data_IF_942558774652
#
_entry.id   IF_942558774652
#
_cell.length_a   1.000
_cell.length_b   1.000
_cell.length_c   1.000
_cell.angle_alpha   90.00
_cell.angle_beta   90.00
_cell.angle_gamma   90.00
#
_symmetry.space_group_name_H-M   'P 1'
#
loop_
_entity.id
_entity.type
_entity.pdbx_description
1 polymer ?
#
# COMPACT_ATOMS: atom_id res chain seq x y z
N UNK A 1 -27.06 -8.64 61.67
CA UNK A 1 -27.98 -9.04 61.26
C UNK A 1 -28.93 -7.84 60.41
N UNK A 2 -29.49 -7.97 59.36
CA UNK A 2 -29.20 -9.00 58.36
C UNK A 2 -28.77 -8.26 57.23
N UNK A 3 -29.34 -8.85 55.61
CA UNK A 3 -29.15 -10.14 55.33
C UNK A 3 -28.48 -11.18 54.12
N UNK A 4 -28.39 -12.29 54.52
CA UNK A 4 -29.41 -13.06 54.51
C UNK A 4 -29.37 -13.63 52.82
N UNK A 5 -29.64 -14.46 51.71
CA UNK A 5 -29.36 -15.89 52.14
C UNK A 5 -28.73 -16.68 50.61
N UNK A 6 -28.15 -17.83 50.95
CA UNK A 6 -28.15 -19.15 51.49
C UNK A 6 -28.03 -20.58 50.84
N UNK A 7 -27.30 -21.09 50.69
CA UNK A 7 -26.52 -22.49 50.90
C UNK A 7 -26.97 -23.29 49.53
N UNK A 8 -26.68 -24.61 49.24
CA UNK A 8 -25.84 -25.67 49.95
C UNK A 8 -24.37 -25.84 48.62
N UNK A 9 -23.38 -26.86 49.19
CA UNK A 9 -22.71 -28.18 50.36
C UNK A 9 -22.74 -29.12 50.33
N UNK A 10 -21.68 -29.95 50.05
CA UNK A 10 -21.18 -31.33 50.12
C UNK A 10 -21.88 -32.52 50.57
N UNK A 11 -21.27 -33.90 50.17
CA UNK A 11 -20.34 -34.45 49.64
C UNK A 11 -20.08 -36.09 50.16
N UNK A 12 -19.40 -36.60 49.60
CA UNK A 12 -18.69 -37.60 49.95
C UNK A 12 -18.02 -38.53 49.27
N UNK A 13 -17.40 -39.54 49.81
CA UNK A 13 -16.67 -41.17 49.33
C UNK A 13 -16.86 -42.45 49.56
N UNK A 14 -16.70 -43.55 49.32
CA UNK A 14 -16.84 -44.78 49.47
C UNK A 14 -16.35 -46.24 47.86
N UNK A 15 -16.26 -47.22 48.94
CA UNK A 15 -16.19 -47.95 47.86
C UNK A 15 -17.14 -49.15 46.96
N UNK A 16 -16.23 -49.93 46.31
CA UNK A 16 -17.02 -51.24 46.34
C UNK A 16 -18.65 -51.40 45.27
N UNK A 17 -18.98 -52.35 44.76
CA UNK A 17 -17.54 -52.88 43.80
C UNK A 17 -18.77 -54.59 42.79
N UNK A 18 -18.63 -54.63 41.94
CA UNK A 18 -18.91 -56.44 41.14
C UNK A 18 -18.50 -55.73 39.84
N UNK A 19 -17.64 -56.44 38.77
CA UNK A 19 -17.93 -57.41 38.12
C UNK A 19 -19.13 -58.03 37.36
N UNK A 20 -18.97 -58.41 35.86
CA UNK A 20 -18.28 -58.43 35.27
C UNK A 20 -18.45 -58.08 33.80
N UNK A 21 -17.28 -58.62 32.31
CA UNK A 21 -16.58 -59.31 32.37
C UNK A 21 -15.20 -59.34 31.41
N UNK A 22 -14.13 -60.42 31.70
CA UNK A 22 -12.76 -60.00 30.93
C UNK A 22 -13.13 -61.10 29.41
N UNK A 23 -12.93 -60.52 28.20
CA UNK A 23 -12.26 -61.59 27.11
C UNK A 23 -10.56 -60.46 26.16
N UNK A 24 -9.73 -61.65 26.25
CA UNK A 24 -8.82 -61.34 25.87
C UNK A 24 -8.00 -62.02 24.54
N UNK A 25 -7.10 -61.70 23.82
CA UNK A 25 -6.38 -62.21 22.75
C UNK A 25 -5.11 -61.53 22.50
N UNK A 26 -3.87 -61.97 22.58
CA UNK A 26 -2.15 -60.79 21.62
C UNK A 26 -2.28 -61.53 20.73
N UNK A 27 -2.13 -60.43 19.51
CA UNK A 27 -0.82 -60.50 18.43
C UNK A 27 -0.06 -59.77 18.76
N UNK A 28 1.16 -60.29 18.04
CA UNK A 28 2.33 -59.56 18.80
C UNK A 28 2.54 -58.30 17.75
N UNK A 29 4.07 -57.43 18.38
CA UNK A 29 5.05 -56.86 17.50
C UNK A 29 5.28 -56.62 15.95
N UNK A 30 4.81 -55.13 15.87
CA UNK A 30 5.58 -55.40 14.57
C UNK A 30 6.11 -53.94 14.54
N UNK A 31 7.59 -53.70 14.17
CA UNK A 31 8.12 -52.41 14.91
C UNK A 31 7.95 -51.48 13.56
N UNK A 32 7.01 -50.44 14.46
CA UNK A 32 7.10 -49.35 13.27
C UNK A 32 8.49 -48.11 13.07
N UNK A 33 8.31 -48.44 11.58
CA UNK A 33 9.74 -47.42 11.81
C UNK A 33 9.76 -45.81 12.15
N UNK A 34 10.71 -45.38 12.55
CA UNK A 34 10.56 -43.57 12.52
C UNK A 34 9.81 -42.97 11.44
N UNK A 35 8.90 -42.63 11.35
CA UNK A 35 8.70 -41.63 10.44
C UNK A 35 9.20 -40.22 10.41
N UNK A 36 9.98 -40.20 9.72
CA UNK A 36 11.04 -38.83 10.03
C UNK A 36 9.99 -37.63 9.52
N UNK A 37 9.44 -37.06 10.18
CA UNK A 37 8.62 -35.68 9.68
C UNK A 37 9.59 -34.93 9.09
N UNK A 38 10.23 -34.95 8.07
CA UNK A 38 10.94 -34.15 7.23
C UNK A 38 10.35 -32.95 6.46
N UNK A 39 10.17 -31.72 6.48
CA UNK A 39 9.53 -30.63 6.01
C UNK A 39 9.71 -30.82 5.03
N UNK A 40 8.69 -30.95 4.30
CA UNK A 40 9.03 -30.95 2.50
C UNK A 40 9.41 -29.64 1.85
N UNK A 41 10.68 -29.80 1.25
CA UNK A 41 11.56 -28.66 1.13
C UNK A 41 10.41 -28.23 -0.16
N UNK A 42 10.24 -27.32 -0.49
CA UNK A 42 9.17 -26.91 -1.85
C UNK A 42 10.24 -27.11 -2.99
N UNK A 43 9.83 -27.63 -4.13
CA UNK A 43 10.78 -28.23 -4.99
C UNK A 43 10.96 -26.88 -5.69
N UNK A 44 12.46 -26.69 -6.12
CA UNK A 44 12.95 -25.39 -7.20
C UNK A 44 12.17 -25.43 -8.17
N UNK A 45 11.63 -23.65 -7.97
CA UNK A 45 10.65 -23.50 -9.51
C UNK A 45 11.62 -23.71 -10.56
N UNK A 46 11.25 -24.20 -11.51
CA UNK A 46 11.96 -23.95 -13.14
C UNK A 46 12.20 -22.95 -13.38
N UNK A 47 13.03 -22.44 -14.07
CA UNK A 47 13.69 -21.82 -15.14
C UNK A 47 13.14 -21.97 -16.29
N UNK A 48 12.75 -20.88 -17.41
CA UNK A 48 12.23 -19.43 -17.03
C UNK A 48 10.81 -19.29 -18.28
N UNK A 49 10.12 -18.77 -18.01
CA UNK A 49 9.33 -17.39 -19.17
C UNK A 49 9.64 -16.18 -18.97
N UNK A 50 9.89 -15.42 -20.53
CA UNK A 50 10.31 -14.10 -20.54
C UNK A 50 9.42 -12.90 -19.96
N UNK A 51 8.65 -13.33 -19.02
CA UNK A 51 7.84 -11.93 -18.12
C UNK A 51 8.10 -11.54 -17.02
N UNK A 52 8.99 -11.99 -16.51
CA UNK A 52 9.82 -11.22 -15.25
C UNK A 52 10.34 -9.56 -15.79
N UNK A 53 10.66 -9.73 -16.69
CA UNK A 53 11.19 -8.33 -16.85
C UNK A 53 9.53 -7.17 -17.01
N UNK A 54 8.26 -7.22 -16.90
CA UNK A 54 7.25 -6.88 -17.13
C UNK A 54 6.32 -6.43 -16.33
N UNK A 55 6.26 -7.54 -15.30
CA UNK A 55 5.51 -7.62 -14.16
C UNK A 55 6.09 -7.06 -12.53
N UNK A 56 5.74 -6.37 -12.07
CA UNK A 56 6.26 -6.39 -10.46
C UNK A 56 5.95 -7.45 -10.00
N UNK A 57 6.97 -8.25 -9.36
CA UNK A 57 7.04 -9.14 -8.01
C UNK A 57 5.58 -9.18 -6.99
N UNK A 58 5.31 -8.52 -6.79
CA UNK A 58 3.94 -8.90 -5.50
C UNK A 58 2.90 -8.81 -6.57
N UNK A 59 2.54 -8.74 -8.11
CA UNK A 59 2.04 -8.74 -8.69
C UNK A 59 2.10 -10.45 -9.50
N UNK A 60 3.27 -10.89 -9.56
CA UNK A 60 3.76 -12.24 -9.92
C UNK A 60 3.55 -13.17 -8.45
N UNK A 61 3.89 -13.15 -7.54
CA UNK A 61 3.22 -13.58 -6.07
C UNK A 61 2.01 -13.97 -6.09
N UNK A 62 0.95 -12.83 -6.42
CA UNK A 62 -0.05 -12.87 -6.67
C UNK A 62 -0.73 -14.05 -7.64
N UNK A 63 -0.33 -13.78 -9.12
CA UNK A 63 0.02 -14.99 -10.07
C UNK A 63 0.39 -15.99 -9.15
N UNK A 64 1.35 -16.79 -8.92
CA UNK A 64 2.45 -17.60 -8.67
C UNK A 64 1.39 -18.28 -7.53
N UNK A 65 0.29 -17.62 -6.37
CA UNK A 65 -0.02 -17.71 -5.84
C UNK A 65 -1.76 -18.68 -5.98
N UNK A 66 -2.46 -17.76 -7.23
CA UNK A 66 -3.26 -18.26 -8.08
C UNK A 66 -3.17 -19.57 -8.14
N UNK A 67 -2.27 -19.92 -9.51
CA UNK A 67 -1.83 -20.75 -10.44
C UNK A 67 -1.78 -21.89 -9.34
N UNK A 68 -1.27 -21.58 -8.18
CA UNK A 68 -0.55 -23.05 -7.59
C UNK A 68 -2.15 -23.02 -6.73
N UNK A 69 -2.80 -22.86 -6.30
CA UNK A 69 -4.47 -23.02 -5.75
C UNK A 69 -5.19 -23.43 -6.57
N UNK A 70 -5.20 -22.95 -7.75
CA UNK A 70 -5.56 -23.70 -9.41
C UNK A 70 -5.66 -24.91 -9.48
N UNK A 71 -4.40 -24.99 -9.32
CA UNK A 71 -3.38 -26.16 -9.70
C UNK A 71 -3.93 -27.53 -8.59
N UNK A 72 -3.25 -26.98 -7.20
CA UNK A 72 -4.19 -27.55 -6.30
C UNK A 72 -5.71 -28.09 -5.99
N UNK A 73 -6.22 -27.41 -7.08
CA UNK A 73 -7.74 -27.54 -7.05
C UNK A 73 -8.12 -26.76 -5.71
N UNK A 74 -7.79 -26.00 -4.91
CA UNK A 74 -7.89 -24.87 -3.84
C UNK A 74 -8.58 -23.65 -3.87
N UNK A 75 -9.24 -22.80 -3.35
CA UNK A 75 -9.77 -21.24 -3.18
C UNK A 75 -8.35 -20.91 -2.77
N UNK A 76 -8.09 -20.22 -3.91
CA UNK A 76 -7.03 -18.83 -3.72
C UNK A 76 -7.38 -17.74 -2.43
N UNK A 77 -6.29 -17.31 -1.60
CA UNK A 77 -6.73 -16.27 -0.77
C UNK A 77 -5.82 -15.38 -0.60
N UNK A 78 -5.91 -14.05 -1.22
CA UNK A 78 -4.71 -12.86 -1.43
C UNK A 78 -3.86 -13.26 0.40
N UNK A 79 -4.70 -12.88 1.25
CA UNK A 79 -3.82 -12.89 2.57
C UNK A 79 -3.00 -13.93 3.19
N UNK A 80 -3.59 -14.84 1.74
CA UNK A 80 -1.91 -16.25 2.43
C UNK A 80 -0.56 -15.99 1.18
N UNK A 81 -0.61 -14.84 0.67
CA UNK A 81 0.88 -14.14 0.02
C UNK A 81 1.40 -13.35 0.76
N UNK A 82 2.95 -13.68 0.66
CA UNK A 82 3.63 -12.49 1.57
C UNK A 82 3.48 -10.77 0.88
N UNK A 83 3.35 -9.65 1.78
CA UNK A 83 3.25 -8.35 1.14
C UNK A 83 1.95 -8.16 0.70
N UNK A 84 0.92 -9.04 0.49
CA UNK A 84 -0.57 -8.53 0.08
C UNK A 84 -0.99 -7.64 0.81
N UNK A 85 -1.13 -6.84 1.69
CA UNK A 85 -1.21 -6.28 3.11
C UNK A 85 -1.42 -5.07 2.26
N UNK A 86 -0.24 -4.26 1.27
CA UNK A 86 -0.59 -3.20 1.24
C UNK A 86 -1.10 -3.30 -0.65
N UNK A 87 -1.91 -4.56 -1.11
CA UNK A 87 -2.36 -4.89 -2.52
C UNK A 87 -3.41 -4.24 -2.74
N UNK A 88 -4.10 -3.16 -3.74
CA UNK A 88 -5.68 -2.85 -3.50
C UNK A 88 -6.32 -4.09 -4.74
N UNK A 89 -6.80 -5.28 -4.29
CA UNK A 89 -7.38 -6.90 -4.76
C UNK A 89 -8.70 -6.86 -4.49
N UNK A 90 -9.36 -7.81 -5.08
CA UNK A 90 -10.66 -8.34 -4.88
C UNK A 90 -11.07 -9.63 -5.05
N UNK A 91 -11.59 -10.27 -5.25
CA UNK A 91 -12.08 -12.11 -5.01
C UNK A 91 -11.62 -12.06 -6.73
N UNK A 92 -11.24 -11.73 -7.28
CA UNK A 92 -10.79 -11.95 -8.52
C UNK A 92 -10.05 -11.43 -9.70
N UNK A 93 -9.11 -10.50 -9.18
CA UNK A 93 -8.07 -9.54 -9.47
C UNK A 93 -7.61 -9.00 -8.87
N UNK A 94 -6.36 -7.67 -9.18
CA UNK A 94 -5.77 -6.87 -8.78
C UNK A 94 -5.75 -6.14 -9.39
N UNK A 95 -5.96 -4.67 -8.73
CA UNK A 95 -6.03 -3.38 -9.26
C UNK A 95 -4.43 -2.64 -9.69
N UNK A 96 -3.71 -2.36 -10.71
CA UNK A 96 -2.74 -2.29 -11.70
C UNK A 96 -2.53 -1.29 -12.76
N UNK A 97 -0.96 -0.66 -12.26
CA UNK A 97 -1.04 0.41 -12.89
C UNK A 97 0.00 -0.07 -14.18
N UNK A 98 -0.61 -0.15 -15.70
CA UNK A 98 -0.49 -0.51 -16.79
C UNK A 98 0.49 0.42 -17.47
N UNK A 99 1.88 0.88 -17.60
CA UNK A 99 2.63 1.94 -18.60
C UNK A 99 2.98 0.91 -19.86
N UNK A 100 1.96 2.14 -20.77
CA UNK A 100 2.58 1.10 -22.20
C UNK A 100 3.69 2.38 -23.26
N UNK A 101 3.72 1.80 -24.61
CA UNK A 101 4.33 2.24 -25.27
C UNK A 101 3.09 2.43 -26.81
N UNK A 102 4.03 3.62 -27.66
CA UNK A 102 2.78 3.92 -28.58
C UNK A 102 1.70 4.26 -28.59
N UNK A 103 0.88 3.82 -28.97
CA UNK A 103 -0.93 4.15 -29.24
C UNK A 103 -1.56 3.87 -28.08
N UNK A 104 -1.93 4.63 -26.89
CA UNK A 104 -2.98 4.44 -25.99
C UNK A 104 -4.23 4.02 -26.59
N UNK A 105 -4.70 4.66 -27.40
CA UNK A 105 -6.51 3.93 -27.86
C UNK A 105 -6.42 2.06 -28.66
N UNK A 106 -4.93 1.68 -28.92
CA UNK A 106 -4.61 0.84 -29.53
C UNK A 106 -4.48 -0.33 -27.69
N UNK A 107 -3.68 0.22 -27.53
CA UNK A 107 -3.55 -0.37 -26.07
C UNK A 107 -4.81 -0.97 -25.15
N UNK A 108 -5.51 0.38 -24.93
CA UNK A 108 -6.55 0.05 -24.21
C UNK A 108 -7.75 -0.84 -25.49
N UNK A 109 -8.39 -1.05 -26.11
CA UNK A 109 -8.73 -1.56 -27.33
C UNK A 109 -7.90 -3.37 -27.07
N UNK A 110 -6.72 -3.58 -26.39
CA UNK A 110 -6.74 -4.53 -26.81
C UNK A 110 -6.27 -5.61 -25.24
N UNK A 111 -6.38 -4.38 -23.94
CA UNK A 111 -6.76 -4.71 -22.93
C UNK A 111 -8.27 -5.22 -22.32
N UNK A 112 -9.50 -4.36 -22.79
CA UNK A 112 -10.99 -4.38 -22.80
C UNK A 112 -11.12 -5.58 -23.62
N UNK A 113 -10.40 -5.81 -24.99
CA UNK A 113 -10.41 -7.27 -25.41
C UNK A 113 -10.37 -8.79 -25.19
N UNK A 114 -9.36 -8.71 -24.07
CA UNK A 114 -8.80 -9.53 -22.60
C UNK A 114 -9.84 -9.92 -21.48
N UNK A 115 -10.29 -8.72 -21.70
CA UNK A 115 -11.26 -8.53 -19.87
C UNK A 115 -11.11 -7.64 -19.31
N UNK A 116 -10.16 -7.06 -19.32
CA UNK A 116 -9.58 -6.06 -18.18
C UNK A 116 -10.34 -4.93 -18.49
N UNK A 117 -10.69 -4.75 -16.49
CA UNK A 117 -11.65 -3.27 -16.85
C UNK A 117 -10.84 -2.30 -16.52
N UNK A 118 -10.40 -1.13 -17.58
CA UNK A 118 -9.63 0.15 -17.72
C UNK A 118 -10.44 1.13 -16.59
N UNK A 119 -10.13 1.40 -15.38
CA UNK A 119 -10.63 2.17 -14.55
C UNK A 119 -10.00 3.88 -14.22
N UNK A 120 -8.54 3.73 -15.16
CA UNK A 120 -8.35 5.22 -15.56
C UNK A 120 -7.58 5.52 -16.51
N UNK A 121 -6.78 6.71 -17.82
CA UNK A 121 -5.89 6.59 -18.48
C UNK A 121 -5.40 8.07 -18.18
N UNK A 122 -3.83 8.15 -18.09
CA UNK A 122 -3.54 9.58 -18.27
C UNK A 122 -1.84 9.19 -18.86
N UNK A 123 -1.85 9.96 -19.73
CA UNK A 123 -0.63 10.03 -20.82
C UNK A 123 -0.12 7.89 -21.52
N UNK A 124 0.44 7.48 -21.21
CA UNK A 124 1.09 6.36 -21.50
C UNK A 124 0.55 5.70 -20.29
N UNK A 125 -0.44 5.95 -19.48
CA UNK A 125 -0.57 4.98 -18.12
C UNK A 125 -1.85 4.65 -18.00
N UNK A 126 -2.25 3.30 -17.65
CA UNK A 126 -3.90 3.08 -17.33
C UNK A 126 -3.55 2.38 -16.04
N UNK A 127 -4.67 2.61 -15.23
CA UNK A 127 -5.21 2.14 -13.98
C UNK A 127 -6.65 0.87 -14.48
N UNK A 128 -5.98 -0.12 -14.34
CA UNK A 128 -6.83 -1.10 -14.35
C UNK A 128 -7.26 -2.29 -13.60
N UNK A 129 -8.81 -3.05 -13.43
CA UNK A 129 -8.44 -4.29 -12.85
C UNK A 129 -7.92 -5.69 -13.43
N UNK A 130 -7.03 -6.30 -13.22
CA UNK A 130 -6.32 -6.95 -13.43
C UNK A 130 -6.89 -7.95 -13.08
N UNK A 131 -8.06 -9.03 -13.79
CA UNK A 131 -7.88 -10.47 -13.14
C UNK A 131 -6.71 -11.35 -12.89
N UNK A 132 -6.65 -12.27 -11.92
CA UNK A 132 -5.41 -12.89 -11.49
C UNK A 132 -5.38 -14.29 -12.72
N UNK A 133 -6.18 -14.45 -13.80
CA UNK A 133 -5.76 -15.47 -14.42
C UNK A 133 -5.44 -14.81 -16.01
N UNK A 134 -4.98 -13.39 -15.92
CA UNK A 134 -4.97 -12.96 -17.12
C UNK A 134 -3.41 -12.01 -17.42
N UNK A 135 -2.78 -11.91 -15.92
CA UNK A 135 -1.70 -11.54 -16.00
C UNK A 135 -0.48 -11.54 -16.90
N UNK A 136 -0.20 -12.86 -16.77
CA UNK A 136 0.81 -13.27 -18.05
C UNK A 136 0.07 -12.65 -19.92
N UNK A 137 -1.20 -12.79 -19.78
CA UNK A 137 -1.38 -12.35 -21.12
C UNK A 137 -1.35 -10.55 -21.49
N UNK A 138 -1.89 -10.14 -20.34
CA UNK A 138 -1.56 -8.21 -20.13
C UNK A 138 0.02 -8.04 -20.33
N UNK A 139 0.87 -8.72 -20.00
CA UNK A 139 2.37 -8.35 -20.26
C UNK A 139 3.07 -8.58 -21.34
N UNK A 140 2.08 -9.55 -22.19
CA UNK A 140 2.06 -10.13 -23.81
C UNK A 140 1.55 -8.87 -24.62
N UNK A 141 0.77 -7.89 -24.50
CA UNK A 141 -0.02 -7.01 -25.16
C UNK A 141 1.06 -5.99 -26.12
N UNK A 142 1.68 -6.40 -27.32
CA UNK A 142 2.34 -5.00 -27.84
C UNK A 142 2.05 -3.67 -27.52
N UNK A 143 3.12 -3.44 -27.36
CA UNK A 143 3.19 -1.80 -26.23
C UNK A 143 3.57 -1.94 -24.54
N UNK A 144 2.88 -2.99 -24.48
CA UNK A 144 2.86 -2.50 -22.72
C UNK A 144 4.52 -3.22 -22.03
N UNK A 145 4.82 -2.13 -21.42
CA UNK A 145 6.11 -2.13 -21.03
C UNK A 145 6.24 -2.10 -19.65
N UNK A 146 5.40 -2.25 -18.84
CA UNK A 146 5.55 -2.16 -17.34
C UNK A 146 4.11 -2.72 -16.83
N UNK A 147 3.64 -3.72 -15.89
CA UNK A 147 2.65 -3.81 -15.11
C UNK A 147 2.66 -3.82 -13.43
N UNK A 148 2.66 -2.85 -12.80
CA UNK A 148 2.68 -3.01 -11.02
C UNK A 148 1.12 -2.42 -10.53
N UNK A 149 1.18 -3.15 -9.44
CA UNK A 149 0.17 -2.90 -8.94
C UNK A 149 -0.15 -1.94 -7.95
N UNK A 150 -1.65 -0.79 -8.03
CA UNK A 150 -2.08 -0.12 -7.30
C UNK A 150 -2.31 -0.43 -6.14
N UNK A 151 -1.52 0.16 -5.06
CA UNK A 151 -1.43 -0.09 -3.87
C UNK A 151 -1.93 1.53 -3.18
N UNK A 152 -2.26 0.98 -2.00
CA UNK A 152 -3.85 1.86 -1.01
C UNK A 152 -3.42 3.26 -1.02
N UNK A 153 -3.64 4.47 -1.19
CA UNK A 153 -3.66 5.94 -1.13
C UNK A 153 -3.85 5.64 0.69
N UNK A 154 -3.15 6.47 1.57
CA UNK A 154 -3.44 6.95 2.85
C UNK A 154 -3.98 8.60 3.01
N UNK A 155 -5.21 8.37 3.98
CA UNK A 155 -5.88 9.92 4.28
C UNK A 155 -5.93 10.13 5.54
N UNK A 156 -5.74 11.50 5.56
CA UNK A 156 -5.03 12.25 7.17
C UNK A 156 -6.12 13.30 7.84
N UNK A 157 -7.01 12.66 8.58
CA UNK A 157 -8.34 12.52 9.66
C UNK A 157 -8.68 13.97 10.64
N UNK A 158 -9.27 14.42 10.54
CA UNK A 158 -9.97 15.60 11.64
C UNK A 158 -11.64 15.63 11.26
N UNK A 159 -11.94 15.78 11.82
CA UNK A 159 -13.90 16.45 12.65
C UNK A 159 -14.61 17.05 13.62
N UNK A 160 -15.47 17.73 13.13
CA UNK A 160 -16.07 18.60 13.57
C UNK A 160 -15.77 20.29 13.42
N UNK A 161 -16.51 21.25 13.30
CA UNK A 161 -16.55 22.40 12.63
C UNK A 161 -14.73 23.37 13.33
N UNK A 162 -14.31 23.43 12.06
CA UNK A 162 -12.89 23.80 12.10
C UNK A 162 -12.31 24.93 13.32
N UNK A 163 -11.62 24.22 14.35
CA UNK A 163 -10.92 25.06 15.05
C UNK A 163 -9.57 25.67 14.17
N UNK A 164 -9.39 25.59 13.21
CA UNK A 164 -8.60 26.19 11.82
C UNK A 164 -9.33 27.24 11.49
N UNK A 165 -10.61 27.56 11.31
CA UNK A 165 -10.77 29.08 11.31
C UNK A 165 -10.62 30.16 11.93
N UNK A 166 -11.07 30.07 13.56
CA UNK A 166 -10.35 30.87 14.53
C UNK A 166 -8.78 30.75 14.37
N UNK A 167 -8.05 29.60 14.40
CA UNK A 167 -6.73 29.70 14.73
C UNK A 167 -5.96 30.57 13.02
N UNK A 168 -6.49 30.13 12.09
CA UNK A 168 -6.46 31.08 10.28
C UNK A 168 -6.50 32.39 10.75
N UNK A 169 -7.38 32.94 11.95
CA UNK A 169 -8.17 34.33 11.77
C UNK A 169 -8.96 34.21 10.44
N UNK A 170 -9.46 33.36 10.27
CA UNK A 170 -10.64 33.07 8.49
C UNK A 170 -11.88 34.01 9.30
N UNK A 171 -12.42 33.67 10.78
CA UNK A 171 -13.47 34.52 10.86
C UNK A 171 -13.18 35.83 10.92
N UNK A 172 -12.04 36.92 11.45
CA UNK A 172 -11.89 38.43 11.58
C UNK A 172 -11.64 38.35 9.96
N UNK A 173 -10.68 37.68 9.04
CA UNK A 173 -10.87 38.03 7.71
C UNK A 173 -12.22 37.77 6.67
N UNK A 174 -13.28 37.17 6.99
CA UNK A 174 -14.78 37.41 6.38
C UNK A 174 -15.37 38.66 7.57
N UNK A 175 -15.17 38.95 8.77
CA UNK A 175 -15.36 40.05 9.45
C UNK A 175 -15.01 41.88 9.08
N UNK A 176 -13.61 42.19 8.82
CA UNK A 176 -13.12 42.76 8.35
C UNK A 176 -12.82 43.18 7.09
N UNK A 177 -13.10 42.58 5.59
CA UNK A 177 -12.82 42.65 4.45
C UNK A 177 -13.77 41.95 3.65
N UNK A 178 -14.74 41.00 4.32
CA UNK A 178 -16.14 41.12 3.51
C UNK A 178 -15.96 39.82 2.31
N UNK A 179 -14.82 39.10 3.05
CA UNK A 179 -13.87 37.88 2.24
C UNK A 179 -14.10 36.88 2.41
N UNK A 180 -15.16 36.53 1.29
CA UNK A 180 -15.75 35.15 2.18
C UNK A 180 -15.61 33.64 1.32
N UNK A 181 -14.60 34.22 0.53
CA UNK A 181 -14.39 33.40 -1.10
C UNK A 181 -15.38 33.15 -2.54
N UNK A 182 -16.54 34.25 -2.06
CA UNK A 182 -17.30 34.78 -3.69
C UNK A 182 -16.36 34.43 -4.56
N UNK A 183 -16.48 34.16 -5.66
CA UNK A 183 -15.74 34.21 -7.09
C UNK A 183 -14.80 33.21 -7.01
N UNK A 184 -14.00 32.61 -5.96
CA UNK A 184 -13.42 31.42 -6.20
C UNK A 184 -14.38 30.01 -6.41
N UNK A 185 -13.54 28.69 -6.85
CA UNK A 185 -13.80 27.28 -6.49
C UNK A 185 -13.16 26.77 -6.62
N UNK A 186 -12.60 25.68 -4.92
CA UNK A 186 -12.40 25.44 -4.52
C UNK A 186 -12.35 23.77 -5.03
N UNK A 187 -11.23 22.32 -5.42
CA UNK A 187 -11.39 21.56 -5.94
C UNK A 187 -10.67 20.39 -4.77
N UNK A 188 -11.51 19.25 -4.45
CA UNK A 188 -10.89 18.67 -3.57
C UNK A 188 -10.82 17.05 -3.97
N UNK A 189 -9.65 16.60 -3.61
CA UNK A 189 -9.03 15.23 -4.04
C UNK A 189 -8.42 14.56 -2.69
N UNK A 190 -9.92 13.55 -2.64
CA UNK A 190 -9.76 12.49 -1.45
C UNK A 190 -10.37 11.10 -1.85
N UNK A 191 -10.79 10.13 -1.20
CA UNK A 191 -11.34 9.00 -0.95
C UNK A 191 -12.62 9.12 -1.64
N UNK A 192 -14.04 9.56 -1.23
CA UNK A 192 -15.15 9.58 -1.51
C UNK A 192 -15.68 11.04 -1.24
N UNK A 193 -16.92 11.15 -1.62
CA UNK A 193 -17.77 12.31 -1.18
C UNK A 193 -18.99 11.64 -0.62
N UNK A 194 -20.08 10.81 -1.03
CA UNK A 194 -21.19 10.58 -0.69
C UNK A 194 -21.51 9.32 -0.68
N UNK A 195 -20.37 8.03 -0.70
CA UNK A 195 -20.17 6.58 -0.75
C UNK A 195 -21.33 5.77 0.49
N UNK A 196 -21.13 6.85 1.31
CA UNK A 196 -21.64 6.15 2.82
C UNK A 196 -21.35 4.86 3.66
N UNK A 197 -20.95 5.95 5.09
CA UNK A 197 -20.45 5.22 5.91
C UNK A 197 -20.51 6.65 7.30
N UNK A 198 -20.08 7.93 6.92
CA UNK A 198 -20.42 8.45 7.81
C UNK A 198 -21.37 10.13 7.87
N UNK A 199 -22.75 10.11 7.95
CA UNK A 199 -23.73 11.22 8.00
C UNK A 199 -23.88 10.85 5.94
N UNK A 200 -24.21 12.26 5.53
CA UNK A 200 -24.33 11.79 4.31
C UNK A 200 -24.47 13.51 3.76
N UNK A 201 -24.37 13.60 2.33
CA UNK A 201 -24.52 15.20 1.46
C UNK A 201 -25.85 16.13 1.75
N UNK A 202 -27.09 15.03 1.99
CA UNK A 202 -28.55 15.51 1.98
C UNK A 202 -28.43 15.87 3.54
N UNK A 203 -27.80 15.19 4.63
CA UNK A 203 -27.58 15.85 5.90
C UNK A 203 -27.11 17.10 6.29
N UNK A 204 -25.60 17.58 5.46
CA UNK A 204 -24.84 18.34 4.94
C UNK A 204 -25.87 19.83 4.59
N UNK A 205 -26.17 19.33 4.03
CA UNK A 205 -27.23 20.80 2.73
C UNK A 205 -28.33 20.71 4.26
N UNK A 206 -29.19 20.10 5.30
CA UNK A 206 -30.02 20.37 5.99
C UNK A 206 -29.68 21.13 7.25
N UNK A 207 -28.22 21.07 7.90
CA UNK A 207 -27.99 21.36 8.78
C UNK A 207 -27.31 22.60 8.53
N UNK A 208 -26.41 22.72 6.99
CA UNK A 208 -25.86 24.11 6.48
C UNK A 208 -23.75 23.41 6.13
N UNK A 209 -23.75 22.47 6.57
CA UNK A 209 -22.42 22.13 6.58
C UNK A 209 -22.00 21.94 5.13
N UNK A 210 -22.73 22.08 4.84
CA UNK A 210 -22.52 22.40 3.06
C UNK A 210 -23.44 23.21 1.92
N UNK A 211 -22.94 23.59 0.70
CA UNK A 211 -24.55 24.20 -0.03
C UNK A 211 -24.50 23.10 -0.86
N UNK A 212 -25.70 23.88 -1.36
CA UNK A 212 -26.20 22.41 -1.92
C UNK A 212 -26.21 22.21 -3.53
N UNK A 213 -24.98 23.02 -4.31
CA UNK A 213 -24.94 23.23 -5.61
C UNK A 213 -23.32 22.88 -5.69
N UNK A 214 -22.51 21.78 -4.56
CA UNK A 214 -21.62 21.26 -4.71
C UNK A 214 -21.42 20.32 -6.01
N UNK A 215 -19.88 20.06 -6.74
CA UNK A 215 -20.05 19.52 -8.16
C UNK A 215 -18.69 18.31 -8.16
N UNK A 216 -19.62 16.93 -7.73
CA UNK A 216 -19.27 15.60 -7.94
C UNK A 216 -18.59 15.56 -9.16
N UNK A 217 -17.64 15.77 -9.52
CA UNK A 217 -16.26 15.22 -10.58
C UNK A 217 -16.10 13.96 -11.03
N UNK A 218 -15.56 13.15 -10.30
CA UNK A 218 -15.88 11.92 -9.73
C UNK A 218 -15.78 11.37 -8.89
N UNK A 219 -16.75 10.03 -8.46
CA UNK A 219 -16.69 9.50 -7.23
C UNK A 219 -16.00 8.22 -7.25
N UNK A 220 -15.45 7.68 -6.38
CA UNK A 220 -14.94 6.25 -6.28
C UNK A 220 -16.05 5.50 -5.40
N UNK A 221 -16.60 4.42 -5.97
CA UNK A 221 -17.69 3.01 -5.52
C UNK A 221 -17.54 1.70 -5.12
N UNK A 222 -16.15 1.86 -4.66
CA UNK A 222 -15.58 0.43 -4.26
C UNK A 222 -15.47 0.55 -2.82
N UNK A 223 -15.18 1.97 -2.37
CA UNK A 223 -15.16 1.77 -0.63
C UNK A 223 -14.79 3.49 -0.59
N UNK A 224 -15.20 3.78 0.61
CA UNK A 224 -14.91 4.94 1.09
C UNK A 224 -15.32 5.44 2.68
N UNK A 225 -15.20 6.49 3.36
CA UNK A 225 -15.24 6.94 4.32
C UNK A 225 -15.91 8.76 4.21
N UNK A 226 -16.12 9.30 3.47
CA UNK A 226 -16.17 10.60 2.68
C UNK A 226 -15.32 11.48 3.51
N UNK A 227 -14.32 11.43 3.31
CA UNK A 227 -12.99 12.10 4.01
C UNK A 227 -13.20 13.22 3.01
N UNK A 228 -13.25 13.27 2.06
CA UNK A 228 -13.15 14.09 1.03
C UNK A 228 -14.64 14.91 1.39
N UNK A 229 -15.55 14.52 1.71
CA UNK A 229 -16.90 15.54 2.06
C UNK A 229 -16.61 16.56 3.78
N UNK A 230 -15.52 15.50 4.24
CA UNK A 230 -15.37 16.20 5.63
C UNK A 230 -14.09 17.32 5.08
N UNK A 231 -13.74 17.34 4.41
CA UNK A 231 -12.78 18.18 3.62
C UNK A 231 -13.26 19.53 3.25
N UNK A 232 -14.18 19.19 2.43
CA UNK A 232 -15.39 20.37 1.90
C UNK A 232 -15.79 21.35 2.93
N UNK A 233 -16.97 20.47 3.97
CA UNK A 233 -17.42 21.09 5.36
C UNK A 233 -15.57 22.32 5.80
N UNK A 234 -14.95 21.67 5.88
CA UNK A 234 -13.68 22.46 6.40
C UNK A 234 -13.28 24.08 5.47
N UNK A 235 -13.49 23.46 4.29
CA UNK A 235 -13.47 24.95 3.62
C UNK A 235 -14.85 25.26 2.92
N UNK A 236 -15.95 24.74 3.41
CA UNK A 236 -17.61 25.85 3.72
C UNK A 236 -17.13 26.45 5.11
N UNK A 237 -16.61 26.02 6.15
CA UNK A 237 -16.47 26.82 7.29
C UNK A 237 -15.34 28.23 6.80
N UNK A 238 -14.46 28.05 6.22
CA UNK A 238 -13.43 29.01 6.40
C UNK A 238 -14.04 30.11 4.62
N UNK A 239 -14.55 29.08 3.91
CA UNK A 239 -14.90 30.10 3.13
C UNK A 239 -15.88 29.76 2.31
N UNK A 240 -17.44 30.22 2.65
CA UNK A 240 -18.35 29.59 2.83
C UNK A 240 -19.25 29.97 1.12
N UNK A 241 -18.62 31.49 0.80
CA UNK A 241 -19.04 31.89 -0.34
C UNK A 241 -18.08 31.41 -1.85
N UNK A 242 -17.70 30.24 -1.35
CA UNK A 242 -16.84 29.47 -2.62
C UNK A 242 -17.61 28.56 -3.15
N UNK A 243 -17.16 28.37 -4.35
CA UNK A 243 -18.16 27.10 -4.99
C UNK A 243 -17.00 25.82 -4.85
N UNK A 244 -17.72 25.04 -4.33
CA UNK A 244 -17.14 23.09 -3.88
C UNK A 244 -17.00 22.63 -5.01
N UNK A 245 -15.88 21.72 -5.62
CA UNK A 245 -16.09 20.57 -6.71
C UNK A 245 -15.15 19.38 -5.82
N UNK A 246 -15.63 18.35 -6.16
CA UNK A 246 -15.09 17.11 -5.37
C UNK A 246 -14.53 16.12 -6.90
N UNK A 247 -13.82 15.20 -6.66
CA UNK A 247 -13.06 14.68 -7.65
C UNK A 247 -12.38 13.24 -6.78
N UNK A 248 -12.78 12.40 -6.87
CA UNK A 248 -11.78 11.14 -6.05
C UNK A 248 -10.39 10.95 -6.49
N UNK A 249 -9.55 10.86 -5.44
CA UNK A 249 -7.81 10.66 -5.93
C UNK A 249 -7.76 9.39 -6.01
N UNK A 250 -8.63 8.34 -5.01
CA UNK A 250 -8.75 7.41 -5.14
C UNK A 250 -8.95 6.51 -6.59
N UNK A 251 -8.73 4.60 -6.75
CA UNK A 251 -8.38 4.55 -8.14
C UNK A 251 -6.88 4.18 -8.78
N UNK A 252 -6.15 4.90 -8.79
CA UNK A 252 -4.93 4.99 -8.73
C UNK A 252 -4.22 5.96 -9.18
N UNK A 253 -2.82 5.84 -9.38
CA UNK A 253 -1.97 7.26 -10.16
C UNK A 253 -2.53 8.10 -11.26
N UNK A 254 -3.14 7.05 -12.25
CA UNK A 254 -3.49 8.12 -13.35
C UNK A 254 -5.11 8.22 -13.60
N UNK A 255 -5.59 7.89 -12.65
CA UNK A 255 -7.15 8.14 -11.96
C UNK A 255 -7.08 9.87 -11.41
N UNK A 256 -6.16 9.70 -10.24
CA UNK A 256 -5.81 11.16 -9.37
C UNK A 256 -5.00 11.96 -10.91
N UNK A 257 -4.21 11.77 -11.83
CA UNK A 257 -3.46 12.69 -12.43
C UNK A 257 -4.79 13.25 -13.63
N UNK A 258 -5.41 12.51 -13.35
CA UNK A 258 -6.69 12.86 -14.83
C UNK A 258 -7.63 13.79 -14.29
N UNK A 259 -8.02 13.36 -12.80
CA UNK A 259 -8.88 14.07 -12.16
C UNK A 259 -8.85 15.07 -11.40
N UNK A 260 -7.61 15.29 -11.65
CA UNK A 260 -6.75 17.13 -10.94
C UNK A 260 -7.04 17.85 -12.33
N UNK A 261 -6.70 17.19 -13.39
CA UNK A 261 -7.53 17.96 -14.96
C UNK A 261 -8.85 17.95 -15.24
N UNK A 262 -9.47 17.26 -14.29
CA UNK A 262 -11.00 17.43 -14.59
C UNK A 262 -11.60 18.65 -13.54
N UNK A 263 -11.12 18.56 -12.43
CA UNK A 263 -11.10 19.75 -11.52
C UNK A 263 -10.64 20.95 -11.89
N UNK A 264 -9.74 21.24 -12.64
CA UNK A 264 -9.20 22.50 -13.81
C UNK A 264 -10.45 22.49 -14.37
N UNK A 265 -10.83 21.78 -15.57
CA UNK A 265 -11.52 21.58 -16.20
C UNK A 265 -13.01 22.44 -15.79
N UNK A 266 -13.25 21.70 -14.96
CA UNK A 266 -14.41 22.28 -13.95
C UNK A 266 -14.46 23.71 -13.29
N UNK A 267 -13.42 24.64 -13.83
CA UNK A 267 -12.99 25.99 -13.38
C UNK A 267 -12.81 25.84 -11.94
N UNK A 268 -12.50 25.39 -11.37
CA UNK A 268 -11.55 25.34 -10.03
C UNK A 268 -10.41 25.98 -10.02
N UNK A 269 -10.42 27.20 -8.91
CA UNK A 269 -9.36 28.40 -9.26
C UNK A 269 -8.43 28.24 -8.01
N UNK A 270 -8.98 27.00 -6.99
CA UNK A 270 -7.62 26.34 -6.41
C UNK A 270 -7.87 24.78 -6.13
N UNK A 271 -6.94 24.04 -5.83
CA UNK A 271 -7.00 22.64 -6.05
C UNK A 271 -6.22 22.39 -4.58
N UNK A 272 -7.11 21.41 -3.58
CA UNK A 272 -6.00 20.73 -2.89
C UNK A 272 -6.64 18.95 -2.45
N UNK A 273 -5.45 18.16 -2.03
CA UNK A 273 -5.67 16.74 -2.20
C UNK A 273 -5.08 16.51 -0.61
N UNK A 274 -5.82 15.37 0.12
CA UNK A 274 -5.09 14.95 1.10
C UNK A 274 -4.23 13.27 1.10
N UNK A 275 -4.31 12.78 0.05
CA UNK A 275 -3.87 12.02 -0.33
C UNK A 275 -2.57 11.41 -1.03
N UNK A 276 -1.46 10.23 0.11
CA UNK A 276 -0.51 10.03 -0.58
C UNK A 276 -0.20 7.97 -1.12
N UNK A 277 0.14 8.47 -2.40
CA UNK A 277 0.52 7.07 -2.84
C UNK A 277 1.51 6.66 -2.48
N UNK A 278 1.63 5.03 -1.74
CA UNK A 278 2.95 4.35 -1.64
C UNK A 278 4.32 3.91 -2.68
N UNK A 279 3.98 4.22 -4.26
CA UNK A 279 4.61 4.30 -5.29
C UNK A 279 4.81 5.52 -5.99
N UNK A 280 4.35 6.74 -4.84
CA UNK A 280 4.93 8.09 -5.96
C UNK A 280 6.60 7.78 -5.60
N UNK A 281 6.90 8.05 -6.87
CA UNK A 281 8.82 8.05 -6.67
C UNK A 281 9.44 9.36 -6.02
N UNK A 282 10.26 9.24 -5.35
CA UNK A 282 11.02 10.12 -4.14
C UNK A 282 12.42 10.63 -5.14
N UNK A 283 12.42 10.52 -6.31
CA UNK A 283 13.77 10.83 -7.07
C UNK A 283 13.45 11.58 -8.49
N UNK A 284 12.13 11.52 -8.68
CA UNK A 284 11.92 12.30 -9.97
C UNK A 284 10.07 12.68 -9.97
N UNK A 285 9.73 13.31 -10.92
CA UNK A 285 8.16 14.08 -10.75
C UNK A 285 7.55 12.65 -11.68
N UNK A 286 6.90 12.02 -10.37
CA UNK A 286 5.41 10.93 -10.88
C UNK A 286 4.41 11.34 -11.68
N UNK A 287 3.60 10.88 -12.51
CA UNK A 287 2.60 11.60 -13.04
C UNK A 287 1.44 12.06 -12.73
N UNK A 288 1.15 11.73 -11.30
CA UNK A 288 0.41 13.22 -10.59
C UNK A 288 1.14 14.61 -10.15
N UNK A 289 2.40 15.10 -9.82
CA UNK A 289 3.35 15.48 -9.84
C UNK A 289 3.22 16.35 -11.00
N UNK A 290 3.42 15.73 -12.40
CA UNK A 290 3.47 16.34 -13.53
C UNK A 290 1.51 16.62 -13.46
N UNK A 291 0.65 16.55 -13.29
CA UNK A 291 -0.13 16.51 -13.28
C UNK A 291 -0.56 18.17 -12.84
N UNK A 292 -0.25 18.23 -11.25
CA UNK A 292 -0.37 19.05 -10.44
C UNK A 292 0.68 20.35 -11.07
N UNK A 293 1.93 20.28 -11.49
CA UNK A 293 2.64 21.17 -12.53
C UNK A 293 1.52 21.54 -13.83
N UNK A 294 0.87 20.71 -14.91
CA UNK A 294 0.10 21.13 -15.37
C UNK A 294 -0.64 22.48 -15.08
N UNK A 295 -1.66 21.94 -13.67
CA UNK A 295 -2.24 22.86 -12.82
C UNK A 295 -1.72 24.29 -12.75
N UNK A 296 -0.59 23.89 -11.87
CA UNK A 296 -0.25 25.37 -11.53
C UNK A 296 0.39 25.99 -12.44
N UNK A 297 1.19 25.54 -13.71
CA UNK A 297 1.14 26.39 -14.68
C UNK A 297 -0.27 27.03 -15.99
N UNK A 298 -0.96 26.22 -15.50
CA UNK A 298 -2.66 27.35 -15.85
C UNK A 298 -3.02 28.19 -14.96
N UNK A 299 -1.96 28.49 -13.62
CA UNK A 299 -2.76 29.59 -13.18
C UNK A 299 -3.56 29.04 -11.62
N UNK A 300 -3.61 27.94 -11.43
CA UNK A 300 -4.22 27.49 -10.53
C UNK A 300 -3.20 26.90 -9.40
N UNK A 301 -3.31 27.29 -8.10
CA UNK A 301 -2.75 27.06 -6.92
C UNK A 301 -2.94 25.79 -6.19
N UNK A 302 -1.98 24.49 -6.31
CA UNK A 302 -1.95 23.23 -5.63
C UNK A 302 -1.66 23.14 -4.25
N UNK A 303 -2.44 22.65 -3.33
CA UNK A 303 -2.12 22.27 -1.72
C UNK A 303 -1.94 20.44 -1.91
N UNK A 304 -1.20 19.94 -0.48
CA UNK A 304 -1.07 18.37 -0.78
C UNK A 304 -0.91 18.42 0.97
N UNK A 305 -1.33 17.38 1.44
CA UNK A 305 -0.72 17.11 2.83
C UNK A 305 0.50 16.62 2.95
N UNK A 306 1.41 16.81 3.39
CA UNK A 306 3.08 16.93 3.59
C UNK A 306 3.06 15.46 3.93
N UNK A 307 2.19 14.66 4.47
CA UNK A 307 2.26 13.43 5.15
C UNK A 307 2.81 13.45 6.43
N UNK A 308 2.24 12.30 6.78
CA UNK A 308 2.41 12.33 8.72
C UNK A 308 3.28 11.10 8.98
N UNK A 309 4.33 11.02 8.41
CA UNK A 309 5.22 10.45 9.02
C UNK A 309 7.01 10.58 9.70
N UNK A 310 7.00 12.09 9.84
CA UNK A 310 7.46 13.24 10.33
C UNK A 310 9.24 12.14 9.85
N UNK A 311 9.81 11.95 10.82
CA UNK A 311 11.00 11.57 10.87
C UNK A 311 11.30 9.93 10.53
N UNK A 312 10.36 9.01 10.32
CA UNK A 312 10.32 7.66 10.43
C UNK A 312 10.38 6.94 8.50
N UNK A 313 11.70 7.84 8.33
CA UNK A 313 12.42 7.67 6.76
C UNK A 313 14.48 7.38 7.50
N UNK A 314 14.63 7.03 6.12
CA UNK A 314 16.04 6.81 6.25
C UNK A 314 15.95 6.87 4.47
N UNK A 315 17.85 7.83 4.30
CA UNK A 315 17.99 8.26 2.86
C UNK A 315 19.77 8.26 3.40
N UNK A 316 20.27 7.89 1.85
CA UNK A 316 21.41 7.92 2.17
C UNK A 316 22.11 7.72 0.64
N UNK A 317 23.27 7.61 0.57
CA UNK A 317 23.95 6.55 -0.66
C UNK A 317 24.28 5.53 -0.58
N UNK A 318 23.82 4.61 -1.25
CA UNK A 318 24.01 2.91 -1.08
C UNK A 318 25.46 2.87 -1.06
N UNK A 319 25.99 2.44 0.41
CA UNK A 319 27.23 1.94 1.08
C UNK A 319 27.59 0.92 0.99
N UNK A 320 28.13 -0.04 0.06
CA UNK A 320 28.53 -1.63 0.21
C UNK A 320 28.90 -2.04 0.93
N UNK A 321 29.09 -2.74 1.51
CA UNK A 321 29.94 -3.81 2.72
C UNK A 321 29.63 -4.99 2.76
N UNK A 322 30.52 -5.88 2.38
CA UNK A 322 30.60 -7.42 1.79
C UNK A 322 30.20 -8.25 2.89
N UNK A 323 29.41 -8.90 3.38
CA UNK A 323 28.69 -9.93 4.36
C UNK A 323 28.78 -11.31 4.24
N UNK A 324 29.01 -12.26 4.74
CA UNK A 324 29.32 -13.76 4.06
C UNK A 324 28.14 -14.69 4.73
N UNK A 325 27.32 -13.89 5.37
CA UNK A 325 25.73 -14.67 6.13
C UNK A 325 24.67 -13.62 5.83
N UNK A 326 23.60 -14.31 5.61
CA UNK A 326 22.47 -13.05 6.12
C UNK A 326 21.35 -14.47 6.20
N UNK A 327 20.91 -14.01 7.46
CA UNK A 327 19.83 -14.69 8.25
C UNK A 327 20.12 -16.38 8.40
N UNK A 328 21.70 -16.95 8.23
CA UNK A 328 22.23 -17.73 8.62
C UNK A 328 21.81 -18.71 7.17
N UNK A 329 21.72 -18.20 6.17
CA UNK A 329 21.98 -18.45 4.85
C UNK A 329 23.64 -18.12 4.30
N UNK A 330 24.63 -18.73 4.44
CA UNK A 330 25.84 -18.23 3.90
C UNK A 330 26.18 -17.98 2.37
N UNK A 331 27.32 -17.23 1.90
CA UNK A 331 27.19 -16.40 0.65
C UNK A 331 28.01 -15.27 0.70
N UNK A 332 27.93 -14.28 -0.02
CA UNK A 332 28.33 -13.24 -0.27
C UNK A 332 27.84 -12.28 -0.89
N UNK A 333 27.30 -11.53 0.01
CA UNK A 333 26.51 -10.15 -0.18
C UNK A 333 26.79 -8.93 0.29
N UNK A 334 26.66 -8.20 -0.91
CA UNK A 334 26.65 -6.57 -0.56
C UNK A 334 25.34 -5.96 -0.12
N UNK A 335 25.08 -5.67 1.01
CA UNK A 335 24.56 -4.51 1.92
C UNK A 335 24.93 -3.31 2.48
N UNK A 336 23.62 -2.13 2.42
CA UNK A 336 24.13 -1.41 3.36
C UNK A 336 24.86 -1.39 4.60
N UNK A 337 25.82 -0.13 4.27
CA UNK A 337 26.35 0.04 5.94
C UNK A 337 25.56 1.34 5.93
N UNK A 338 25.06 1.40 7.24
CA UNK A 338 24.33 1.93 8.13
C UNK A 338 24.95 3.56 8.98
N UNK A 339 26.00 3.16 9.24
CA UNK A 339 27.10 3.77 10.13
C UNK A 339 27.30 5.07 9.04
N UNK A 340 26.95 6.33 9.73
CA UNK A 340 27.50 7.42 8.74
C UNK A 340 29.26 7.72 8.85
N UNK A 341 29.80 6.93 9.48
CA UNK A 341 30.80 6.93 10.32
C UNK A 341 31.95 6.82 9.66
N UNK A 342 32.66 5.42 10.74
CA UNK A 342 33.80 4.68 10.33
C UNK A 342 33.48 3.39 10.23
N UNK A 343 32.80 2.86 11.61
CA UNK A 343 32.65 1.28 11.41
C UNK A 343 31.95 0.50 10.39
N UNK A 344 30.74 -0.25 10.77
CA UNK A 344 30.15 -0.88 9.77
C UNK A 344 28.89 -1.18 10.47
N UNK A 345 27.57 -0.95 10.25
CA UNK A 345 26.53 -1.53 10.69
C UNK A 345 25.69 -1.84 9.61
N UNK A 346 25.30 -3.02 9.75
CA UNK A 346 24.23 -3.46 8.42
C UNK A 346 22.95 -3.97 8.70
N UNK A 347 22.50 -3.44 9.79
CA UNK A 347 20.98 -3.58 10.03
C UNK A 347 20.43 -2.58 11.32
N UNK A 348 19.86 -1.59 10.34
CA UNK A 348 19.10 -0.29 10.99
C UNK A 348 17.93 -0.91 12.50
N UNK A 349 17.75 -0.56 13.52
CA UNK A 349 17.16 -1.30 14.39
C UNK A 349 15.55 -0.63 14.33
N UNK A 350 14.52 -1.19 14.10
CA UNK A 350 13.18 -0.81 14.40
C UNK A 350 12.04 -1.64 15.47
N UNK A 351 11.13 -0.90 15.89
CA UNK A 351 10.13 -0.97 17.17
C UNK A 351 9.11 -1.27 17.00
N UNK A 352 8.19 -2.54 16.49
CA UNK A 352 6.89 -2.47 16.08
C UNK A 352 5.97 -2.72 16.92
N UNK A 353 4.80 -2.10 17.43
CA UNK A 353 4.48 -2.39 18.89
C UNK A 353 3.72 -3.02 18.75
N UNK A 354 3.27 -3.81 19.82
CA UNK A 354 1.70 -5.40 19.85
C UNK A 354 0.74 -4.00 18.42
N UNK A 355 0.15 -5.77 17.97
CA UNK A 355 -0.83 -4.98 16.80
C UNK A 355 -0.26 -4.09 15.78
N UNK A 356 0.69 -3.50 15.85
CA UNK A 356 0.85 -2.65 14.94
C UNK A 356 2.05 -3.30 13.22
N UNK A 357 1.52 -2.63 12.27
CA UNK A 357 1.88 -2.86 11.26
C UNK A 357 3.26 -1.57 10.56
N UNK A 358 4.19 -2.16 10.18
CA UNK A 358 5.23 -1.76 9.60
C UNK A 358 5.60 -1.85 7.95
N UNK A 359 5.24 -0.40 7.53
CA UNK A 359 4.85 -0.19 6.14
C UNK A 359 5.89 0.73 5.01
N UNK A 360 7.27 -0.08 5.06
CA UNK A 360 8.27 0.62 4.22
C UNK A 360 8.06 0.43 2.52
N UNK A 361 7.77 1.78 2.38
CA UNK A 361 7.96 2.20 0.66
C UNK A 361 9.64 2.31 0.67
N UNK A 362 10.43 1.39 -0.02
CA UNK A 362 12.04 1.69 -0.31
C UNK A 362 11.89 1.91 -1.78
N UNK A 363 12.87 3.26 -1.90
CA UNK A 363 13.41 3.16 -3.53
C UNK A 363 14.66 3.36 -3.81
N UNK A 364 15.16 3.36 -4.73
CA UNK A 364 16.56 3.96 -5.24
C UNK A 364 16.36 5.11 -6.37
N UNK A 365 17.58 6.21 -6.74
CA UNK A 365 17.85 6.93 -7.56
C UNK A 365 18.53 6.11 -8.92
N UNK A 366 17.39 5.08 -9.46
CA UNK A 366 17.18 4.43 -10.61
C UNK A 366 16.23 5.15 -11.60
N UNK A 367 16.22 4.89 -12.75
CA UNK A 367 15.71 5.33 -13.62
C UNK A 367 13.75 4.21 -13.51
N UNK A 368 12.89 5.33 -13.68
CA UNK A 368 11.37 4.43 -13.29
C UNK A 368 10.97 3.99 -14.90
N UNK A 369 10.67 3.19 -14.95
CA UNK A 369 9.88 2.04 -16.57
C UNK A 369 8.59 2.43 -16.52
N UNK A 370 7.87 2.71 -15.67
CA UNK A 370 6.68 3.23 -16.09
C UNK A 370 6.60 4.64 -16.93
N UNK A 371 7.14 5.26 -16.20
CA UNK A 371 7.72 6.70 -15.96
C UNK A 371 8.09 7.24 -17.64
N UNK A 372 9.64 6.56 -17.76
CA UNK A 372 9.66 6.36 -18.64
C UNK A 372 9.85 5.28 -19.88
N UNK A 373 8.96 4.85 -20.16
CA UNK A 373 8.63 3.17 -20.74
C UNK A 373 10.02 2.71 -21.96
N UNK A 374 10.29 3.88 -23.07
CA UNK A 374 11.61 3.95 -23.76
C UNK A 374 12.85 3.71 -23.16
N UNK A 375 13.13 4.21 -21.94
CA UNK A 375 14.13 4.14 -20.56
C UNK A 375 14.78 3.01 -20.53
N UNK A 376 15.63 2.58 -19.62
CA UNK A 376 16.47 1.31 -19.23
C UNK A 376 15.30 0.51 -17.72
N UNK A 377 14.34 1.25 -17.56
CA UNK A 377 13.98 0.66 -15.90
C UNK A 377 15.42 0.84 -15.00
N UNK A 378 15.10 -0.04 -13.90
CA UNK A 378 16.42 0.11 -13.03
C UNK A 378 17.50 -0.51 -13.66
N UNK A 379 18.44 0.06 -13.44
CA UNK A 379 19.86 -0.95 -13.51
C UNK A 379 20.28 -1.49 -12.49
N UNK A 380 20.01 -1.24 -11.13
CA UNK A 380 20.09 -2.19 -9.98
C UNK A 380 19.31 -2.51 -9.22
N UNK A 381 18.95 -3.52 -8.51
CA UNK A 381 18.55 -4.48 -7.90
C UNK A 381 18.38 -4.99 -6.64
N UNK A 382 17.62 -3.81 -5.72
CA UNK A 382 17.93 -3.89 -4.32
C UNK A 382 16.91 -4.90 -3.59
N UNK A 383 17.00 -5.82 -2.45
CA UNK A 383 16.19 -6.37 -1.57
C UNK A 383 16.06 -6.11 -0.56
N UNK A 384 14.95 -5.82 0.24
CA UNK A 384 14.76 -5.20 1.78
C UNK A 384 14.39 -6.42 2.31
N UNK A 385 15.15 -6.95 3.45
CA UNK A 385 14.79 -7.59 4.92
C UNK A 385 14.50 -6.96 5.89
N UNK A 386 13.36 -7.79 6.53
CA UNK A 386 12.91 -7.91 8.15
C UNK A 386 13.55 -8.53 8.99
N UNK A 387 14.38 -8.37 9.44
CA UNK A 387 14.95 -9.36 10.38
C UNK A 387 14.76 -9.57 12.11
N UNK A 388 14.68 -10.66 12.78
CA UNK A 388 14.47 -10.81 13.91
C UNK A 388 15.63 -9.68 14.52
N UNK A 389 15.40 -9.42 15.95
CA UNK A 389 16.30 -8.55 16.51
C UNK A 389 17.75 -9.40 16.90
N UNK A 390 18.16 -10.67 16.37
CA UNK A 390 19.63 -10.94 16.27
C UNK A 390 20.13 -11.23 15.10
N UNK A 391 18.99 -10.74 13.82
CA UNK A 391 19.85 -10.90 12.22
C UNK A 391 19.61 -12.37 12.30
N UNK A 392 18.74 -13.36 12.71
CA UNK A 392 19.37 -14.81 12.38
C UNK A 392 18.27 -15.64 11.34
N UNK A 393 17.00 -14.93 11.68
CA UNK A 393 15.61 -15.16 10.78
C UNK A 393 15.37 -13.69 9.91
N UNK A 394 14.69 -14.35 9.02
CA UNK A 394 13.47 -13.18 8.20
C UNK A 394 12.54 -13.27 8.52
N UNK A 395 11.43 -12.17 9.27
CA UNK A 395 10.35 -12.01 9.68
C UNK A 395 9.71 -11.35 8.05
N UNK A 396 10.09 -10.91 7.33
CA UNK A 396 9.33 -10.53 6.24
C UNK A 396 10.60 -9.54 4.97
N UNK A 397 10.14 -9.89 3.81
CA UNK A 397 11.16 -9.67 2.75
C UNK A 397 10.58 -8.64 1.42
N UNK A 398 10.59 -7.73 0.96
CA UNK A 398 10.61 -7.58 -0.51
C UNK A 398 11.83 -7.74 -1.23
N UNK A 399 11.50 -8.55 -2.14
CA UNK A 399 12.57 -9.29 -2.72
C UNK A 399 12.18 -9.51 -4.02
N UNK A 400 11.74 -8.33 -4.94
CA UNK A 400 11.84 -8.22 -6.05
C UNK A 400 12.64 -8.85 -7.36
N UNK A 401 12.34 -8.79 -8.68
CA UNK A 401 13.81 -8.39 -9.28
C UNK A 401 13.29 -6.88 -10.39
N UNK A 402 13.67 -6.24 -9.72
CA UNK A 402 13.43 -4.81 -10.13
C UNK A 402 14.10 -4.33 -11.89
N UNK A 403 15.42 -5.10 -12.42
CA UNK A 403 15.73 -4.83 -13.25
C UNK A 403 15.30 -4.64 -14.33
N UNK A 404 15.60 -3.34 -14.92
CA UNK A 404 14.63 -3.28 -16.08
C UNK A 404 12.75 -2.75 -15.86
N UNK A 405 12.67 -2.69 -14.66
CA UNK A 405 11.29 -2.32 -13.89
C UNK A 405 11.41 -0.88 -13.27
N UNK A 406 10.29 -0.71 -12.52
CA UNK A 406 10.38 0.67 -11.43
C UNK A 406 11.55 0.24 -9.75
N UNK A 407 12.51 1.01 -9.79
CA UNK A 407 13.24 0.69 -8.46
C UNK A 407 12.42 1.48 -7.54
N UNK A 408 11.57 0.33 -6.80
CA UNK A 408 10.43 0.48 -5.81
C UNK A 408 10.36 -0.82 -4.87
N UNK A 409 10.19 -1.02 -3.72
CA UNK A 409 10.28 -2.39 -2.89
C UNK A 409 9.26 -1.87 -1.73
N UNK A 410 8.33 -2.58 -1.57
CA UNK A 410 7.47 -2.66 -0.66
C UNK A 410 7.54 -3.62 0.27
N UNK A 411 8.07 -3.52 1.64
CA UNK A 411 8.07 -4.32 2.56
C UNK A 411 7.04 -4.14 3.78
N UNK A 412 5.72 -4.96 4.07
CA UNK A 412 4.99 -5.30 5.02
C UNK A 412 5.10 -6.00 6.23
N UNK A 413 4.98 -5.88 7.12
CA UNK A 413 4.87 -6.57 8.44
C UNK A 413 3.86 -6.16 9.67
N UNK A 414 2.97 -7.01 9.84
CA UNK A 414 2.48 -6.91 10.97
C UNK A 414 2.84 -7.38 12.70
N UNK A 415 3.09 -7.47 13.20
CA UNK A 415 3.74 -7.40 14.68
C UNK A 415 2.11 -8.06 15.54
N UNK A 416 1.69 -9.55 15.32
CA UNK A 416 0.63 -10.14 15.91
C UNK A 416 0.57 -10.37 17.01
N UNK A 417 1.94 -10.59 18.01
CA UNK A 417 2.61 -11.17 18.83
C UNK A 417 1.94 -9.80 20.31
N UNK A 418 1.70 -10.28 21.50
CA UNK A 418 1.10 -9.74 22.40
C UNK A 418 2.00 -8.39 23.03
N UNK A 419 3.18 -8.37 22.33
CA UNK A 419 4.39 -7.11 23.11
C UNK A 419 5.06 -6.36 22.05
N UNK A 420 5.91 -5.75 22.15
CA UNK A 420 6.30 -5.16 21.17
C UNK A 420 7.53 -5.71 20.48
N UNK A 421 7.51 -5.43 19.60
CA UNK A 421 8.85 -6.25 18.63
C UNK A 421 9.83 -5.09 17.99
N UNK A 422 11.27 -5.75 18.73
CA UNK A 422 12.19 -5.11 18.16
C UNK A 422 12.95 -6.11 17.26
N UNK A 423 13.03 -5.49 15.71
CA UNK A 423 13.55 -5.94 14.61
C UNK A 423 14.42 -5.18 13.44
N UNK A 424 15.00 -6.28 12.72
CA UNK A 424 15.87 -5.37 12.24
C UNK A 424 15.96 -5.13 10.82
N UNK A 425 16.02 -3.74 9.97
CA UNK A 425 16.30 -3.63 8.27
C UNK A 425 17.21 -3.97 7.95
N UNK A 426 17.80 -4.49 7.20
CA UNK A 426 18.83 -5.11 5.80
C UNK A 426 18.55 -4.85 4.62
N UNK A 427 19.46 -3.98 3.84
CA UNK A 427 19.43 -3.90 2.13
C UNK A 427 20.44 -4.28 1.79
N UNK A 428 20.07 -5.17 0.49
CA UNK A 428 20.86 -6.41 -0.14
C UNK A 428 20.75 -5.61 -1.94
N UNK A 429 21.59 -5.46 -1.77
CA UNK A 429 21.70 -4.91 -3.61
C UNK A 429 22.21 -6.52 -3.93
N UNK A 430 20.97 -7.21 -4.20
CA UNK A 430 21.34 -8.64 -5.40
C UNK A 430 21.51 -8.49 -6.88
N UNK A 431 21.74 -7.39 -7.57
CA UNK A 431 21.68 -7.34 -8.81
C UNK A 431 22.26 -6.02 -9.04
N UNK A 432 23.27 -5.54 -9.97
CA UNK A 432 23.64 -4.40 -10.57
C UNK A 432 25.27 -4.34 -9.64
N UNK A 433 25.76 -2.99 -9.87
CA UNK A 433 27.11 -2.27 -9.60
C UNK A 433 27.27 -1.03 -8.64
N UNK A 434 25.96 -0.19 -9.26
CA UNK A 434 25.33 1.26 -8.85
C UNK A 434 25.94 1.27 -7.39
N UNK A 435 25.92 2.64 -6.99
CA UNK A 435 25.48 3.20 -6.03
C UNK A 435 24.61 4.46 -5.84
N UNK A 436 23.38 4.56 -6.22
CA UNK A 436 22.95 4.96 -6.25
C UNK A 436 22.09 6.04 -5.41
N UNK A 437 21.66 7.03 -4.92
CA UNK A 437 21.04 7.43 -3.38
C UNK A 437 19.64 6.43 -3.20
N UNK A 438 19.55 5.94 -1.94
CA UNK A 438 18.26 4.93 -1.57
C UNK A 438 17.58 6.16 -0.29
N UNK A 439 16.36 5.86 -0.38
CA UNK A 439 15.69 5.97 0.84
C UNK A 439 13.92 4.75 0.94
N UNK A 440 13.93 4.77 2.12
CA UNK A 440 12.81 4.30 2.47
C UNK A 440 11.70 5.51 3.70
N UNK A 441 10.79 5.17 3.42
CA UNK A 441 9.60 5.91 4.44
C UNK A 441 8.61 5.00 4.82
N UNK A 442 8.59 4.98 6.15
CA UNK A 442 7.77 4.16 6.57
C UNK A 442 6.01 4.77 6.97
N UNK A 443 5.24 4.51 6.44
CA UNK A 443 3.89 4.89 6.22
C UNK A 443 2.71 4.19 6.99
N UNK A 444 3.24 3.68 7.95
CA UNK A 444 2.35 2.84 9.04
C UNK A 444 2.64 4.09 10.25
N UNK A 445 1.51 4.11 10.95
CA UNK A 445 1.77 5.15 12.40
C UNK A 445 1.91 4.18 13.78
N UNK A 446 2.87 4.79 14.14
CA UNK A 446 3.05 3.89 15.88
C UNK A 446 4.27 3.14 15.71
N UNK A 447 5.13 2.84 14.24
CA UNK A 447 6.56 2.18 14.80
C UNK A 447 6.82 2.82 14.91
N UNK A 448 8.58 2.82 15.13
CA UNK A 448 9.51 3.53 15.35
C UNK A 448 10.61 2.96 14.44
N UNK A 449 11.64 3.75 13.80
CA UNK A 449 12.77 3.56 12.84
C UNK A 449 13.54 4.18 14.09
N UNK A 450 14.97 3.32 14.59
CA UNK A 450 15.71 3.35 15.81
C UNK A 450 17.32 4.04 15.35
#
# INVERSE_FOLDING_TARGET
MPSFLSRYVRAMRARHGSASAVCAALIAVGSATSVTNAQAQTPLLAKTKPLYGKVASPITALYNGFSAAKAQRRTFSVGSVAGSQNLQTNATGVAAEIAVTGSTATARAQLEKLGVTVTGEYKQHFDALVPFALIDDVALIPGVSYVAPNYGAITNVGAVTTQGDRAMRADLARTAGSIDGTGQKVGILSDTFDFGGVGSYAADQTSGDLPADVQVVAEYTSSGKDEGRAMMQIVHDVAPGAKLAFATAFGGQATMAANIGKLRTAGCTVITDDVSYLTAPFFMDGIVAQAVNQCVNAGVPYFMAAGNQGTNSYESSYSPTTVTSIAGTAGSFNVQDFDPGAGVDTMQQVTIPAGRTLRLTFQWDDQWKSLVPAGSGATNDFDMYLLNSTGTAILASAAASNMGGDPVELLGYTNSTGADLTANILIMRYAGTGTPRIKYVNFDAGTTID
#
